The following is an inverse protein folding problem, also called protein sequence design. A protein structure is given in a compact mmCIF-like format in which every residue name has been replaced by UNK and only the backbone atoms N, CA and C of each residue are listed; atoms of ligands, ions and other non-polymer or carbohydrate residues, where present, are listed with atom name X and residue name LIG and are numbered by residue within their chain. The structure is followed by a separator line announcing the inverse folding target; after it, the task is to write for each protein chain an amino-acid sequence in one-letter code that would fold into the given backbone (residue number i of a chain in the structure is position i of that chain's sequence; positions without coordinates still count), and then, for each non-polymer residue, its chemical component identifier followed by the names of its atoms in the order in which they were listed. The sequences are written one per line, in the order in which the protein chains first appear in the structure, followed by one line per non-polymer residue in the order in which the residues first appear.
data_IF_511137140792
#
_entry.id   IF_511137140792
#
_cell.length_a   1.000
_cell.length_b   1.000
_cell.length_c   1.000
_cell.angle_alpha   90.00
_cell.angle_beta   90.00
_cell.angle_gamma   90.00
#
_symmetry.space_group_name_H-M   'P 1'
#
loop_
_entity.id
_entity.type
_entity.pdbx_description
1 polymer ?
#
# COMPACT_ATOMS: atom_id res chain seq x y z
N UNK A 1 38.79 -4.01 25.57
CA UNK A 1 37.54 -3.97 25.71
C UNK A 1 36.63 -2.88 24.83
N UNK A 2 36.64 -2.83 23.52
CA UNK A 2 35.59 -1.99 22.36
C UNK A 2 34.49 -2.43 22.64
N UNK A 3 33.74 -1.46 23.26
CA UNK A 3 32.13 -1.22 23.65
C UNK A 3 32.27 -0.53 22.37
N UNK A 4 31.58 -2.01 21.25
CA UNK A 4 30.84 -1.12 20.14
C UNK A 4 29.89 -1.23 20.44
N UNK A 5 28.72 0.27 20.77
CA UNK A 5 27.93 0.66 20.91
C UNK A 5 27.46 0.49 19.51
N UNK A 6 26.33 -0.72 19.35
CA UNK A 6 25.44 -0.77 18.25
C UNK A 6 24.86 0.07 17.66
N UNK A 7 25.58 1.31 17.32
CA UNK A 7 24.67 2.31 16.15
C UNK A 7 23.70 1.93 15.48
N UNK A 8 22.54 2.26 15.51
CA UNK A 8 21.40 1.97 14.90
C UNK A 8 21.77 2.29 13.45
N UNK A 9 21.97 1.54 12.30
CA UNK A 9 21.83 1.17 11.27
C UNK A 9 21.36 2.64 10.56
N UNK A 10 21.72 3.42 9.23
CA UNK A 10 21.08 4.27 8.80
C UNK A 10 19.56 3.36 7.88
N UNK A 11 19.67 2.56 7.39
CA UNK A 11 18.62 2.08 6.81
C UNK A 11 17.65 1.75 7.25
N UNK A 12 17.86 1.32 8.63
CA UNK A 12 16.65 1.09 10.12
C UNK A 12 15.91 2.23 10.09
N UNK A 13 17.00 3.46 10.14
CA UNK A 13 16.24 4.51 10.65
C UNK A 13 15.13 5.14 9.55
N UNK A 14 15.85 5.03 8.21
CA UNK A 14 14.96 5.19 6.98
C UNK A 14 13.40 4.58 7.06
N UNK A 15 13.59 2.87 7.49
CA UNK A 15 12.73 2.17 7.44
C UNK A 15 11.51 2.47 8.82
N UNK A 16 12.18 2.58 9.53
CA UNK A 16 11.21 3.68 11.12
C UNK A 16 10.72 4.75 10.59
N UNK A 17 11.42 5.42 9.47
CA UNK A 17 10.61 7.25 9.33
C UNK A 17 9.54 6.46 8.38
N UNK A 18 9.48 5.55 7.48
CA UNK A 18 8.63 5.02 6.42
C UNK A 18 7.80 4.67 7.77
N UNK A 19 7.55 3.41 8.04
CA UNK A 19 6.85 2.94 9.39
C UNK A 19 5.57 3.49 9.65
N UNK A 20 6.52 4.91 10.07
CA UNK A 20 5.69 6.25 10.96
C UNK A 20 4.89 6.66 9.97
N UNK A 21 5.09 7.03 8.79
CA UNK A 21 4.36 7.82 7.76
C UNK A 21 3.48 6.38 7.63
N UNK A 22 3.70 4.99 7.31
CA UNK A 22 2.36 4.46 6.71
C UNK A 22 0.77 4.38 8.00
N UNK A 23 1.77 4.68 9.18
CA UNK A 23 1.17 4.27 10.55
C UNK A 23 -0.07 6.08 10.40
N UNK A 24 0.53 7.13 10.02
CA UNK A 24 -0.18 8.21 10.33
C UNK A 24 -0.85 8.32 9.40
N UNK A 25 -0.68 8.24 8.03
CA UNK A 25 -1.35 7.50 6.63
C UNK A 25 -2.89 7.40 6.64
N UNK A 26 -2.44 6.21 7.47
CA UNK A 26 -3.79 5.28 7.83
C UNK A 26 -4.61 5.80 8.94
N UNK A 27 -3.75 6.31 9.75
CA UNK A 27 -5.12 7.41 10.68
C UNK A 27 -5.83 8.79 9.79
N UNK A 28 -5.17 9.31 9.34
CA UNK A 28 -5.87 10.30 8.26
C UNK A 28 -6.57 9.80 7.33
N UNK A 29 -6.55 8.77 6.81
CA UNK A 29 -7.61 7.61 5.89
C UNK A 29 -8.72 7.89 6.81
N UNK A 30 -8.59 6.45 8.06
CA UNK A 30 -10.20 6.27 9.00
C UNK A 30 -10.65 7.52 9.67
N UNK A 31 -9.69 8.80 10.19
CA UNK A 31 -10.34 9.75 11.10
C UNK A 31 -11.74 10.13 10.50
N UNK A 32 -11.82 10.12 8.84
CA UNK A 32 -13.19 10.91 8.67
C UNK A 32 -14.77 9.81 8.50
N UNK A 33 -13.95 8.42 8.79
CA UNK A 33 -15.39 7.93 8.92
C UNK A 33 -15.36 8.06 10.40
N UNK A 34 -14.72 8.12 11.62
CA UNK A 34 -14.67 7.92 12.98
C UNK A 34 -16.16 9.45 12.99
N UNK A 35 -14.94 10.67 12.47
CA UNK A 35 -16.19 11.68 12.49
C UNK A 35 -17.21 11.73 11.85
N UNK A 36 -17.51 11.08 10.93
CA UNK A 36 -18.53 11.49 9.92
C UNK A 36 -20.45 11.73 10.84
N UNK A 37 -20.38 11.08 11.92
CA UNK A 37 -22.02 11.52 12.43
C UNK A 37 -21.57 12.75 12.71
N UNK A 38 -20.63 13.33 13.34
CA UNK A 38 -20.82 14.59 14.28
C UNK A 38 -20.57 15.55 12.75
N UNK A 39 -19.48 15.08 11.54
CA UNK A 39 -19.45 16.02 10.65
C UNK A 39 -21.36 16.07 9.65
N UNK A 40 -21.98 15.72 10.27
CA UNK A 40 -23.32 14.96 9.51
C UNK A 40 -24.33 16.14 10.38
N UNK A 41 -23.83 15.84 11.18
CA UNK A 41 -25.05 16.32 12.74
C UNK A 41 -24.99 18.00 12.44
N UNK A 42 -23.69 18.64 12.81
CA UNK A 42 -23.30 20.04 12.62
C UNK A 42 -23.54 20.86 11.15
N UNK A 43 -23.02 20.06 9.95
CA UNK A 43 -23.60 20.65 8.51
C UNK A 43 -24.58 20.27 8.07
N UNK A 44 -25.52 19.50 9.02
CA UNK A 44 -26.73 19.32 7.76
C UNK A 44 -26.39 18.40 6.85
N UNK A 45 -25.72 17.40 7.11
CA UNK A 45 -25.46 16.87 5.66
C UNK A 45 -26.40 15.73 5.47
N UNK A 46 -26.70 15.42 4.48
CA UNK A 46 -27.35 14.41 4.24
C UNK A 46 -26.55 13.16 4.20
N UNK A 47 -26.75 11.37 3.87
CA UNK A 47 -26.54 10.16 3.89
C UNK A 47 -25.94 10.31 2.64
N UNK A 48 -26.44 10.62 1.66
CA UNK A 48 -25.57 10.64 0.58
C UNK A 48 -24.75 12.12 0.15
N UNK A 49 -24.58 12.60 0.63
CA UNK A 49 -23.48 14.16 0.78
C UNK A 49 -22.50 13.73 1.52
N UNK A 50 -22.66 12.97 2.77
CA UNK A 50 -21.73 12.13 3.91
C UNK A 50 -21.05 11.11 3.13
N UNK A 51 -21.96 10.30 1.89
CA UNK A 51 -20.66 9.02 1.26
C UNK A 51 -20.02 9.58 0.17
N UNK A 52 -20.44 10.93 -0.54
CA UNK A 52 -19.39 11.55 -1.14
C UNK A 52 -18.30 12.16 -0.26
N UNK A 53 -18.56 12.45 0.50
CA UNK A 53 -16.91 13.19 1.15
C UNK A 53 -16.05 11.81 1.01
N UNK A 54 -16.84 10.33 1.69
CA UNK A 54 -15.89 9.06 1.94
C UNK A 54 -15.45 8.87 0.39
N UNK A 55 -15.78 8.89 -0.50
CA UNK A 55 -15.59 8.68 -1.90
C UNK A 55 -14.58 9.47 -2.56
N UNK A 56 -14.68 10.62 -2.08
CA UNK A 56 -13.86 11.63 -3.14
C UNK A 56 -12.12 11.48 -3.19
N UNK A 57 -12.10 10.44 -2.01
CA UNK A 57 -10.60 10.55 -1.76
C UNK A 57 -10.27 9.61 -2.67
N UNK A 58 -10.91 8.14 -3.21
CA UNK A 58 -10.62 7.29 -3.77
C UNK A 58 -10.09 7.40 -5.20
N UNK A 59 -11.07 8.28 -5.75
CA UNK A 59 -11.04 8.95 -7.49
C UNK A 59 -8.88 9.78 -7.60
N UNK A 60 -8.91 10.61 -7.27
CA UNK A 60 -7.47 10.85 -7.42
C UNK A 60 -6.27 10.18 -6.46
N UNK A 61 -6.39 9.13 -5.72
CA UNK A 61 -5.80 7.91 -4.99
C UNK A 61 -5.37 7.08 -6.04
N UNK A 62 -6.19 6.77 -6.99
CA UNK A 62 -6.14 5.68 -7.62
C UNK A 62 -5.15 5.70 -9.20
N UNK A 63 -5.49 7.26 -9.61
CA UNK A 63 -4.89 7.62 -10.53
C UNK A 63 -3.63 8.08 -10.06
N UNK A 64 -3.12 8.23 -9.29
CA UNK A 64 -1.83 9.33 -8.19
C UNK A 64 -1.09 7.66 -7.61
N UNK A 65 -1.38 6.39 -8.00
CA UNK A 65 -0.62 5.31 -7.98
C UNK A 65 0.58 5.61 -8.80
N UNK A 66 -0.20 5.19 -10.08
CA UNK A 66 1.11 5.41 -11.40
C UNK A 66 1.31 6.40 -11.04
N UNK A 67 0.48 7.76 -11.10
CA UNK A 67 1.35 9.11 -11.49
C UNK A 67 2.49 9.48 -10.09
N UNK A 68 2.38 8.68 -9.02
CA UNK A 68 3.10 9.16 -8.22
C UNK A 68 4.24 8.39 -8.18
N UNK A 69 4.21 7.08 -8.78
CA UNK A 69 5.46 6.06 -8.90
C UNK A 69 6.09 6.46 -10.05
N UNK A 70 5.44 6.88 -11.00
CA UNK A 70 6.06 7.69 -12.32
C UNK A 70 7.31 9.13 -11.91
N UNK A 71 6.50 9.67 -10.84
CA UNK A 71 6.86 11.05 -10.86
C UNK A 71 8.30 10.40 -9.58
N UNK A 72 8.28 9.46 -8.54
CA UNK A 72 9.29 8.90 -7.79
C UNK A 72 10.54 8.28 -8.48
N UNK A 73 10.26 7.74 -9.71
CA UNK A 73 11.01 7.17 -10.42
C UNK A 73 12.00 8.12 -11.23
N UNK A 74 11.13 9.70 -11.50
CA UNK A 74 11.87 10.35 -12.50
C UNK A 74 12.79 11.47 -11.41
N UNK A 75 12.36 11.92 -10.25
CA UNK A 75 12.48 13.08 -9.54
C UNK A 75 13.04 12.48 -8.30
N UNK A 76 12.77 11.31 -8.06
CA UNK A 76 13.58 10.80 -6.46
C UNK A 76 12.39 10.70 -5.63
N UNK A 77 12.14 9.60 -4.47
CA UNK A 77 11.72 9.54 -3.76
C UNK A 77 11.64 11.05 -2.51
N UNK A 78 12.36 11.52 -2.65
CA UNK A 78 13.04 12.47 -1.66
C UNK A 78 11.96 13.49 -1.75
N UNK A 79 12.18 14.15 -2.79
CA UNK A 79 11.28 15.25 -3.52
C UNK A 79 9.81 14.94 -3.58
N UNK A 80 9.62 14.11 -4.34
CA UNK A 80 7.67 13.09 -4.52
C UNK A 80 7.77 13.33 -3.36
N UNK A 81 8.00 12.51 -2.11
CA UNK A 81 7.28 12.00 -1.00
C UNK A 81 7.05 13.55 -0.04
N UNK A 82 8.11 14.47 -0.04
CA UNK A 82 7.87 15.50 0.57
C UNK A 82 6.83 16.58 0.33
N UNK A 83 6.26 16.50 -1.30
CA UNK A 83 5.40 17.13 -1.78
C UNK A 83 4.02 16.75 -1.86
N UNK A 84 4.02 15.42 -1.97
CA UNK A 84 2.76 15.04 -1.58
C UNK A 84 2.33 14.68 -0.20
N UNK A 85 3.55 14.55 0.72
CA UNK A 85 3.12 15.03 2.38
C UNK A 85 2.47 16.37 2.35
N UNK A 86 3.38 16.90 2.00
CA UNK A 86 2.65 18.48 2.48
C UNK A 86 1.40 18.05 1.99
N UNK A 87 1.07 17.79 0.25
CA UNK A 87 -0.14 17.53 0.35
C UNK A 87 -1.34 17.56 1.43
N UNK A 88 -1.15 15.94 1.74
CA UNK A 88 -1.80 15.34 2.42
C UNK A 88 -1.89 15.74 3.80
N UNK A 89 -1.05 16.44 4.26
CA UNK A 89 -0.72 16.76 5.92
C UNK A 89 -1.28 18.43 5.71
N UNK A 90 -1.35 18.73 4.81
CA UNK A 90 -2.14 20.07 4.95
C UNK A 90 -3.90 19.99 4.72
N UNK A 91 -4.27 19.10 3.64
CA UNK A 91 -5.55 18.77 3.27
C UNK A 91 -6.41 18.10 4.85
N UNK A 92 -5.40 17.28 5.77
CA UNK A 92 -5.87 17.10 6.76
C UNK A 92 -5.80 17.91 8.05
N UNK A 93 -5.33 18.77 7.97
CA UNK A 93 -5.05 20.44 8.73
C UNK A 93 -5.85 21.22 8.96
N UNK A 94 -6.32 21.19 7.18
CA UNK A 94 -7.73 22.24 6.70
C UNK A 94 -8.70 21.70 7.03
N UNK A 95 -9.20 20.42 7.27
CA UNK A 95 -10.64 19.57 7.09
C UNK A 95 -10.85 19.95 8.48
N UNK A 96 -9.96 20.24 9.60
CA UNK A 96 -10.73 20.73 10.68
C UNK A 96 -11.44 22.25 10.31
N UNK A 97 -11.03 23.03 9.87
CA UNK A 97 -11.52 24.58 9.35
C UNK A 97 -12.68 24.25 8.36
N UNK A 98 -12.99 23.15 7.63
CA UNK A 98 -14.09 22.88 6.98
C UNK A 98 -15.59 23.12 6.97
N UNK A 99 -15.97 24.31 6.42
CA UNK A 99 -17.12 25.01 6.63
C UNK A 99 -18.39 24.88 5.47
N UNK A 100 -17.94 23.73 4.31
CA UNK A 100 -18.89 23.47 3.76
C UNK A 100 -18.90 21.93 3.07
N UNK A 101 -19.79 21.45 2.42
CA UNK A 101 -19.75 19.78 1.82
C UNK A 101 -18.70 20.53 0.51
N UNK A 102 -18.83 21.14 -0.33
CA UNK A 102 -17.74 21.54 -1.11
C UNK A 102 -16.53 21.26 -0.77
N UNK A 103 -15.83 22.11 0.32
CA UNK A 103 -14.87 21.99 0.79
C UNK A 103 -14.21 21.12 1.33
N UNK A 104 -15.67 20.06 2.34
CA UNK A 104 -15.13 18.81 2.59
C UNK A 104 -14.91 18.20 1.21
N UNK A 105 -15.36 17.93 0.46
CA UNK A 105 -14.94 16.84 -0.65
C UNK A 105 -13.86 17.62 -1.76
N UNK A 106 -13.31 18.69 -1.55
CA UNK A 106 -12.08 19.35 -2.33
C UNK A 106 -10.95 18.46 -1.45
N UNK A 107 -11.02 18.72 -0.31
CA UNK A 107 -9.63 18.41 0.52
C UNK A 107 -9.47 17.11 0.81
N UNK A 108 -10.69 16.23 0.63
CA UNK A 108 -10.41 14.85 0.11
C UNK A 108 -10.17 14.44 -0.99
N UNK A 109 -10.29 15.14 -2.08
CA UNK A 109 -9.45 15.16 -3.30
C UNK A 109 -7.93 15.49 -3.12
N UNK A 110 -7.82 16.49 -2.48
CA UNK A 110 -6.72 16.86 -2.11
C UNK A 110 -5.57 16.01 -1.30
N UNK A 111 -6.31 15.22 -0.16
CA UNK A 111 -5.77 13.83 0.45
C UNK A 111 -5.21 12.51 -0.38
N UNK A 112 -6.09 12.50 -1.46
CA UNK A 112 -6.08 11.13 -2.47
C UNK A 112 -5.35 11.69 -2.88
N UNK A 113 -5.06 12.77 -3.55
CA UNK A 113 -3.92 13.17 -4.49
C UNK A 113 -2.77 12.95 -3.84
N UNK A 114 -2.20 12.80 -2.81
CA UNK A 114 -1.27 13.25 -1.84
C UNK A 114 -0.73 11.95 -1.37
N UNK A 115 -1.37 11.03 -0.25
CA UNK A 115 -1.81 9.51 -0.57
C UNK A 115 -1.57 8.44 -1.43
N UNK A 116 -1.83 8.86 -2.35
CA UNK A 116 -1.68 8.30 -3.59
C UNK A 116 -0.89 7.19 -4.15
N UNK A 117 0.13 8.70 -4.38
CA UNK A 117 1.40 8.54 -4.55
C UNK A 117 2.63 8.09 -3.28
N UNK A 118 2.08 8.05 -2.37
CA UNK A 118 2.59 7.89 -1.01
C UNK A 118 3.67 6.73 -0.96
N UNK A 119 3.12 5.38 -1.25
CA UNK A 119 3.46 4.46 -1.51
C UNK A 119 4.26 3.55 -2.57
N UNK A 120 4.29 4.05 -3.54
CA UNK A 120 4.93 3.71 -4.58
C UNK A 120 6.18 4.20 -4.67
N UNK A 121 5.97 5.88 -4.07
CA UNK A 121 6.74 6.23 -3.82
C UNK A 121 8.04 5.71 -2.67
N UNK A 122 7.55 5.21 -1.55
CA UNK A 122 8.34 5.10 -0.41
C UNK A 122 9.09 3.45 -1.10
N UNK A 123 8.25 2.53 -1.78
CA UNK A 123 8.32 1.17 -2.50
C UNK A 123 9.70 1.61 -3.65
N UNK A 124 9.52 2.99 -4.13
CA UNK A 124 10.53 2.75 -5.12
C UNK A 124 12.07 3.70 -4.14
N UNK A 125 12.02 4.07 -3.03
CA UNK A 125 12.75 4.00 -1.74
C UNK A 125 13.43 2.68 -1.17
N UNK A 126 12.70 1.75 -0.93
CA UNK A 126 13.18 0.76 -0.66
C UNK A 126 14.38 -0.29 -2.00
N UNK A 127 14.46 0.38 -3.24
CA UNK A 127 14.62 -0.45 -4.08
C UNK A 127 16.34 0.22 -3.63
N UNK A 128 16.78 1.71 -3.17
CA UNK A 128 17.75 1.69 -2.85
C UNK A 128 18.70 1.87 -1.42
N UNK A 129 17.38 1.54 -0.46
CA UNK A 129 18.21 1.64 0.66
C UNK A 129 17.69 -0.16 1.55
N UNK A 130 17.45 -0.72 1.03
CA UNK A 130 16.81 -2.06 1.76
C UNK A 130 18.21 -2.93 0.79
N UNK A 131 18.49 -4.42 0.94
CA UNK A 131 19.22 -5.06 0.49
C UNK A 131 18.16 -6.43 0.00
N UNK A 132 18.25 -6.49 -1.34
CA UNK A 132 17.37 -7.24 -2.34
C UNK A 132 16.73 -8.86 -1.15
N UNK A 133 16.90 -8.97 -0.37
CA UNK A 133 16.82 -10.41 0.73
C UNK A 133 16.29 -9.72 2.05
N UNK A 134 16.16 -8.45 2.44
CA UNK A 134 14.95 -7.72 3.46
C UNK A 134 14.02 -6.84 2.69
N UNK A 135 13.82 -7.01 1.55
CA UNK A 135 12.64 -6.34 1.03
C UNK A 135 11.06 -6.51 1.21
N UNK A 136 11.47 -7.70 1.67
CA UNK A 136 9.75 -8.28 1.86
C UNK A 136 9.60 -7.83 3.43
N UNK A 137 10.38 -8.05 4.14
CA UNK A 137 10.70 -7.85 5.67
C UNK A 137 10.22 -5.71 5.50
N UNK A 138 11.08 -5.30 5.04
CA UNK A 138 10.88 -3.67 4.56
C UNK A 138 9.39 -3.60 4.82
N UNK A 139 8.48 -4.07 3.54
CA UNK A 139 7.39 -4.10 3.01
C UNK A 139 6.35 -4.82 4.29
N UNK A 140 6.64 -5.69 4.54
CA UNK A 140 5.51 -6.33 6.01
C UNK A 140 5.67 -5.59 7.02
N UNK A 141 6.99 -4.75 7.21
CA UNK A 141 6.52 -4.24 8.85
C UNK A 141 5.66 -3.10 8.38
N UNK A 142 6.50 -2.20 7.60
CA UNK A 142 5.82 -1.08 6.91
C UNK A 142 4.01 -1.15 6.98
N UNK A 143 3.59 -1.96 6.14
CA UNK A 143 2.21 -2.25 5.65
C UNK A 143 1.51 -2.35 7.18
N UNK A 144 2.17 -3.30 8.31
CA UNK A 144 1.64 -3.93 9.57
C UNK A 144 1.43 -2.54 10.26
N UNK A 145 2.57 -1.05 10.24
CA UNK A 145 2.25 -0.07 10.84
C UNK A 145 0.88 0.62 10.25
N UNK A 146 0.82 0.20 8.73
CA UNK A 146 -0.69 0.77 8.36
C UNK A 146 -1.79 0.18 8.99
N UNK A 147 -1.95 -0.94 9.08
CA UNK A 147 -3.12 -1.99 9.91
C UNK A 147 -3.29 -1.00 11.39
N UNK A 148 -2.21 -1.42 11.92
CA UNK A 148 -1.84 -0.82 13.34
C UNK A 148 -2.19 0.89 13.23
N UNK A 149 -2.17 1.80 12.81
CA UNK A 149 -2.87 3.19 12.44
C UNK A 149 -4.30 2.89 12.12
N UNK A 150 -4.93 1.87 11.72
CA UNK A 150 -6.37 2.29 11.09
C UNK A 150 -6.80 1.18 12.40
N UNK A 151 -6.29 0.27 13.11
CA UNK A 151 -7.15 0.03 14.32
C UNK A 151 -6.51 0.68 15.62
N UNK A 152 -5.87 1.70 16.09
CA UNK A 152 -5.72 2.56 16.64
C UNK A 152 -6.41 4.18 16.59
N UNK A 153 -6.66 4.54 15.19
CA UNK A 153 -7.22 5.42 14.89
C UNK A 153 -9.26 5.53 15.22
N UNK A 154 -10.23 5.13 15.73
CA UNK A 154 -11.29 5.26 16.50
C UNK A 154 -10.99 5.29 17.84
N UNK A 155 -10.30 5.06 18.93
CA UNK A 155 -10.29 5.19 20.19
C UNK A 155 -9.47 6.67 20.05
N UNK A 156 -8.27 6.72 19.17
CA UNK A 156 -7.41 7.84 19.13
C UNK A 156 -8.32 9.23 19.09
N UNK A 157 -9.48 9.15 17.67
CA UNK A 157 -10.31 10.64 17.12
C UNK A 157 -11.27 10.62 18.31
N UNK A 158 -11.87 9.26 18.58
CA UNK A 158 -13.10 9.46 19.66
C UNK A 158 -12.80 10.45 20.97
N UNK A 159 -11.17 9.93 21.57
CA UNK A 159 -11.01 10.65 22.99
C UNK A 159 -10.72 11.83 22.51
N UNK A 160 -9.74 12.65 21.53
CA UNK A 160 -9.71 13.74 20.80
C UNK A 160 -11.15 14.79 20.57
N UNK A 161 -11.87 13.90 20.02
CA UNK A 161 -13.46 14.16 19.93
C UNK A 161 -13.99 14.62 20.90
N UNK A 162 -14.13 13.87 21.77
CA UNK A 162 -15.01 14.03 23.34
C UNK A 162 -14.10 14.70 23.91
N UNK A 163 -13.23 15.27 24.01
CA UNK A 163 -12.04 16.19 24.66
C UNK A 163 -12.21 17.88 24.31
N UNK A 164 -12.35 17.82 22.75
CA UNK A 164 -12.48 19.24 22.47
C UNK A 164 -12.90 19.40 21.03
N UNK A 165 -13.36 18.57 20.51
CA UNK A 165 -13.94 18.27 18.97
C UNK A 165 -14.05 17.71 17.68
N UNK A 166 -14.66 17.59 16.52
CA UNK A 166 -13.84 16.43 15.37
C UNK A 166 -13.00 17.67 14.73
N UNK A 167 -13.55 18.76 14.86
CA UNK A 167 -12.49 19.53 14.11
C UNK A 167 -10.78 19.69 14.62
N UNK A 168 -10.71 19.82 15.61
CA UNK A 168 -9.41 19.38 16.66
C UNK A 168 -8.73 18.51 16.47
N UNK A 169 -9.66 17.39 16.45
CA UNK A 169 -8.79 16.01 16.00
C UNK A 169 -8.11 16.20 14.57
N UNK A 170 -8.65 16.45 13.23
CA UNK A 170 -8.17 16.92 12.33
C UNK A 170 -7.34 17.79 12.22
N UNK A 171 -7.14 19.04 12.85
CA UNK A 171 -5.68 20.09 13.16
C UNK A 171 -4.81 19.41 13.23
N UNK A 172 -4.98 18.45 15.17
CA UNK A 172 -3.94 17.43 15.45
C UNK A 172 -3.25 16.86 14.59
N UNK A 173 -4.14 15.30 13.93
CA UNK A 173 -3.60 14.88 12.80
C UNK A 173 -2.77 15.32 12.17
N UNK A 174 -3.47 16.25 11.25
CA UNK A 174 -2.80 17.23 10.19
C UNK A 174 -1.23 17.75 10.67
N UNK A 175 -1.19 18.61 12.20
CA UNK A 175 -0.20 18.59 12.44
C UNK A 175 1.24 17.62 12.60
N UNK A 176 0.44 16.45 13.11
CA UNK A 176 1.27 15.35 13.23
C UNK A 176 1.79 14.98 11.53
N UNK A 177 0.93 15.26 10.65
CA UNK A 177 1.30 14.65 9.46
C UNK A 177 2.14 15.45 8.79
N UNK A 178 2.53 17.03 9.10
CA UNK A 178 3.53 18.07 8.71
C UNK A 178 4.50 17.72 9.65
N UNK A 179 4.62 17.92 10.67
CA UNK A 179 5.59 16.73 11.70
C UNK A 179 6.56 16.19 11.04
N UNK A 180 5.75 14.84 10.59
CA UNK A 180 6.38 13.96 9.72
C UNK A 180 7.32 14.38 8.35
N UNK A 181 6.85 15.37 7.89
CA UNK A 181 7.08 15.78 6.54
C UNK A 181 8.20 16.31 6.96
N UNK A 182 8.02 17.07 8.09
CA UNK A 182 9.70 18.17 8.55
C UNK A 182 10.82 16.88 8.92
N UNK A 183 10.29 15.95 10.00
CA UNK A 183 11.45 14.95 10.14
C UNK A 183 12.10 13.77 8.84
N UNK A 184 11.26 13.84 7.59
CA UNK A 184 11.17 13.15 6.45
C UNK A 184 12.29 13.95 5.65
N UNK A 185 11.86 15.24 5.64
CA UNK A 185 12.73 15.88 4.44
C UNK A 185 14.12 15.72 5.09
N UNK A 186 14.43 15.86 6.25
CA UNK A 186 15.76 16.12 7.30
C UNK A 186 16.59 14.76 7.49
N UNK A 187 15.76 13.89 7.57
CA UNK A 187 16.42 12.58 7.68
C UNK A 187 16.92 11.42 6.53
N UNK A 188 15.58 11.74 5.06
CA UNK A 188 15.48 10.82 4.40
C UNK A 188 16.38 11.61 3.21
N UNK A 189 17.54 10.41 2.05
CA UNK A 189 18.07 10.92 1.48
C UNK A 189 17.65 9.88 0.15
N UNK A 190 18.31 10.45 -0.92
CA UNK A 190 17.42 9.71 -2.45
C UNK A 190 18.05 8.08 -2.40
N UNK A 191 19.63 8.70 -1.88
CA UNK A 191 20.49 7.58 -2.36
C UNK A 191 21.59 7.47 -1.14
N UNK A 192 22.02 6.14 -0.69
CA UNK A 192 22.76 5.93 0.49
C UNK A 192 24.20 7.02 0.27
N UNK A 193 24.94 7.24 -0.62
CA UNK A 193 26.03 8.06 -0.74
C UNK A 193 25.86 9.88 -0.38
N UNK A 194 24.06 9.95 -0.65
CA UNK A 194 24.32 11.66 -0.37
C UNK A 194 23.74 11.53 1.05
N UNK A 195 24.12 10.50 2.05
CA UNK A 195 23.45 10.19 3.24
C UNK A 195 24.54 10.45 4.22
N UNK A 196 24.77 11.70 4.78
CA UNK A 196 26.16 12.02 5.86
C UNK A 196 26.19 10.81 7.24
N UNK A 197 25.41 9.88 7.14
CA UNK A 197 25.17 8.99 8.06
C UNK A 197 25.49 7.48 8.03
N UNK A 198 25.21 7.41 7.03
CA UNK A 198 25.57 5.91 6.23
C UNK A 198 27.06 5.51 6.06
N UNK A 199 27.62 4.65 6.80
CA UNK A 199 29.03 3.64 6.35
C UNK A 199 29.46 2.90 5.06
N UNK A 200 30.59 2.87 4.88
CA UNK A 200 30.43 2.39 3.91
C UNK A 200 30.13 0.77 3.51
N UNK A 201 30.28 0.02 4.96
CA UNK A 201 29.70 -1.33 5.23
C UNK A 201 28.59 -1.54 5.12
N UNK A 202 27.62 -0.62 5.73
CA UNK A 202 26.09 -0.10 5.55
C UNK A 202 26.00 -0.64 3.63
N UNK A 203 26.59 0.33 2.95
CA UNK A 203 26.28 0.66 1.62
C UNK A 203 26.54 -0.69 1.01
N UNK A 204 27.84 -1.41 1.25
CA UNK A 204 27.87 -2.68 1.03
C UNK A 204 27.02 -3.68 0.78
N UNK A 205 26.54 -3.85 2.39
CA UNK A 205 25.12 -4.45 2.88
C UNK A 205 24.22 -4.11 1.64
N UNK A 206 23.87 -3.19 1.27
CA UNK A 206 22.74 -3.02 0.36
C UNK A 206 22.86 -3.51 -0.81
N UNK A 207 24.24 -3.55 -1.36
CA UNK A 207 24.85 -4.01 -2.47
C UNK A 207 24.75 -2.45 -3.35
N UNK A 208 24.10 -1.24 -3.11
CA UNK A 208 24.28 0.44 -3.66
C UNK A 208 25.29 0.14 -4.58
N UNK A 209 25.84 0.65 -5.45
CA UNK A 209 26.87 1.26 -6.56
C UNK A 209 26.34 2.93 -6.22
N UNK A 210 28.09 3.36 -6.26
CA UNK A 210 27.36 5.28 -6.28
C UNK A 210 26.93 5.65 -7.79
N UNK A 211 26.32 6.59 -7.88
CA UNK A 211 25.38 6.74 -9.08
C UNK A 211 24.17 5.95 -9.26
N UNK A 212 24.12 5.10 -8.60
CA UNK A 212 22.64 4.22 -8.85
C UNK A 212 21.44 4.73 -9.38
N UNK A 213 21.14 5.61 -8.38
CA UNK A 213 20.36 6.59 -8.39
C UNK A 213 20.38 7.62 -9.68
N UNK A 214 21.34 7.89 -9.81
CA UNK A 214 21.18 9.18 -10.63
C UNK A 214 21.06 8.07 -12.13
N UNK A 215 21.49 6.90 -12.62
CA UNK A 215 21.13 6.38 -13.49
C UNK A 215 19.98 5.72 -13.85
N UNK A 216 19.14 5.61 -12.68
CA UNK A 216 17.82 4.96 -12.75
C UNK A 216 16.79 6.13 -13.05
N UNK A 217 16.77 7.21 -12.92
CA UNK A 217 16.65 8.75 -13.34
C UNK A 217 16.31 8.93 -14.51
N UNK A 218 17.38 8.64 -15.82
CA UNK A 218 17.62 8.83 -16.63
C UNK A 218 17.17 8.35 -17.41
N UNK A 219 16.54 7.17 -17.41
CA UNK A 219 16.12 6.11 -17.86
C UNK A 219 14.19 6.18 -18.64
N UNK A 220 14.05 6.58 -19.56
CA UNK A 220 12.82 6.24 -20.25
C UNK A 220 11.47 5.02 -19.51
N UNK A 221 10.89 5.76 -19.14
CA UNK A 221 9.54 4.52 -18.76
C UNK A 221 9.36 3.42 -20.02
N UNK A 222 9.89 2.20 -19.89
CA UNK A 222 9.00 1.49 -20.63
C UNK A 222 7.57 1.14 -20.50
N UNK A 223 6.96 2.13 -20.77
CA UNK A 223 5.13 1.80 -20.19
C UNK A 223 4.90 0.51 -20.80
N UNK A 224 5.31 -0.14 -22.18
CA UNK A 224 4.33 -1.41 -23.06
C UNK A 224 5.19 -2.76 -22.20
N UNK A 225 6.27 -2.40 -21.68
CA UNK A 225 6.86 -3.98 -21.13
C UNK A 225 6.55 -3.72 -20.12
N UNK A 226 6.37 -2.95 -19.01
CA UNK A 226 5.86 -2.81 -17.71
C UNK A 226 4.43 -3.11 -17.48
N UNK A 227 3.66 -2.85 -18.51
CA UNK A 227 2.18 -3.18 -18.27
C UNK A 227 2.13 -4.66 -18.78
N UNK A 228 3.11 -5.21 -19.71
CA UNK A 228 2.82 -6.66 -20.31
C UNK A 228 3.76 -7.38 -19.39
N UNK A 229 4.26 -7.04 -18.03
CA UNK A 229 4.83 -7.76 -16.90
C UNK A 229 4.06 -7.43 -15.87
N UNK A 230 3.80 -6.59 -15.49
CA UNK A 230 2.64 -6.35 -14.24
C UNK A 230 1.40 -6.30 -14.53
N UNK A 231 0.54 -6.92 -15.28
CA UNK A 231 -0.95 -7.04 -15.67
C UNK A 231 -1.23 -7.98 -14.53
N UNK A 232 -0.78 -9.25 -14.47
CA UNK A 232 -0.96 -10.39 -13.80
C UNK A 232 -0.54 -10.03 -12.33
N UNK A 233 0.81 -9.34 -12.04
CA UNK A 233 0.63 -8.58 -9.86
C UNK A 233 -0.69 -8.21 -10.52
N UNK A 234 -1.42 -7.15 -11.04
CA UNK A 234 -2.29 -6.24 -10.88
C UNK A 234 -3.57 -7.07 -10.92
N UNK A 235 -3.80 -7.91 -11.29
CA UNK A 235 -5.03 -9.03 -11.39
C UNK A 235 -4.80 -9.65 -9.93
N UNK A 236 -3.96 -10.38 -9.32
CA UNK A 236 -3.68 -10.80 -8.58
C UNK A 236 -4.20 -9.87 -7.32
N UNK A 237 -3.45 -8.27 -7.56
CA UNK A 237 -3.72 -7.43 -6.16
C UNK A 237 -5.25 -7.08 -6.76
N UNK A 238 -5.66 -6.85 -7.54
CA UNK A 238 -7.24 -6.79 -7.65
C UNK A 238 -8.14 -7.92 -6.79
N UNK A 239 -7.61 -9.17 -6.72
CA UNK A 239 -8.32 -10.17 -6.47
C UNK A 239 -7.74 -9.89 -4.27
N UNK A 240 -6.68 -9.82 -4.46
CA UNK A 240 -6.57 -9.25 -3.20
C UNK A 240 -7.18 -8.05 -2.33
N UNK A 241 -7.27 -7.36 -3.24
CA UNK A 241 -8.22 -5.97 -2.83
C UNK A 241 -9.18 -5.91 -3.07
N UNK A 242 -10.10 -6.91 -3.37
CA UNK A 242 -11.61 -6.90 -3.63
C UNK A 242 -11.78 -7.62 -1.92
N UNK A 243 -11.61 -8.44 -1.64
CA UNK A 243 -11.44 -9.13 0.07
C UNK A 243 -10.99 -7.60 1.07
N UNK A 244 -9.96 -7.39 0.82
CA UNK A 244 -9.31 -6.43 1.87
C UNK A 244 -10.49 -5.44 2.11
N UNK A 245 -11.41 -5.03 0.77
CA UNK A 245 -12.30 -3.53 0.81
C UNK A 245 -13.53 -4.14 1.69
N UNK A 246 -14.35 -5.91 1.31
CA UNK A 246 -15.11 -6.40 1.88
C UNK A 246 -14.85 -5.56 3.14
N UNK A 247 -13.26 -6.80 4.08
CA UNK A 247 -13.65 -6.44 5.46
C UNK A 247 -13.61 -4.98 6.05
N UNK A 248 -12.78 -4.30 5.26
CA UNK A 248 -12.44 -2.93 5.39
C UNK A 248 -14.12 -1.72 5.72
N UNK A 249 -15.62 -2.59 4.60
CA UNK A 249 -16.59 -1.98 4.39
C UNK A 249 -17.74 -2.80 5.11
N UNK A 250 -18.27 -3.40 4.85
CA UNK A 250 -19.18 -4.91 5.06
C UNK A 250 -18.88 -5.30 6.55
N UNK A 251 -18.03 -6.12 6.99
CA UNK A 251 -17.59 -6.53 8.24
C UNK A 251 -18.38 -6.04 9.24
N UNK A 252 -18.29 -4.86 9.86
CA UNK A 252 -18.92 -4.59 10.73
C UNK A 252 -20.58 -4.73 10.96
N UNK A 253 -20.89 -4.15 9.35
CA UNK A 253 -22.36 -4.64 8.88
C UNK A 253 -23.00 -6.42 9.16
N UNK A 254 -21.79 -6.72 9.01
CA UNK A 254 -22.00 -8.38 8.62
C UNK A 254 -22.26 -9.05 9.70
N UNK A 255 -21.45 -8.81 10.74
CA UNK A 255 -21.21 -8.66 12.42
C UNK A 255 -23.03 -8.26 12.80
N UNK A 256 -22.96 -7.26 12.91
CA UNK A 256 -24.12 -6.75 13.65
C UNK A 256 -25.27 -7.47 13.04
N UNK A 257 -25.70 -6.64 11.12
CA UNK A 257 -26.86 -7.65 10.54
C UNK A 257 -27.34 -9.18 10.88
N UNK A 258 -26.02 -9.69 10.42
CA UNK A 258 -26.31 -11.37 9.89
C UNK A 258 -25.77 -11.91 11.09
N UNK A 259 -25.06 -11.43 12.35
CA UNK A 259 -24.71 -13.03 13.10
C UNK A 259 -25.18 -11.59 14.51
N UNK A 260 -25.92 -10.64 14.81
CA UNK A 260 -26.47 -10.34 15.78
C UNK A 260 -25.52 -9.69 16.90
N UNK A 261 -24.45 -9.14 16.45
CA UNK A 261 -23.39 -8.61 17.49
C UNK A 261 -23.93 -7.62 18.33
N UNK A 262 -24.04 -6.87 19.70
CA UNK A 262 -24.25 -5.90 20.27
C UNK A 262 -23.42 -4.91 19.76
N UNK A 263 -23.45 -3.21 19.88
CA UNK A 263 -22.80 -2.41 19.61
C UNK A 263 -21.47 -2.57 20.59
N UNK A 264 -21.16 -3.57 21.74
CA UNK A 264 -19.70 -3.00 22.86
C UNK A 264 -19.27 -4.10 21.92
N UNK A 265 -19.60 -5.01 21.60
CA UNK A 265 -19.15 -6.41 20.70
C UNK A 265 -18.89 -5.97 19.84
N UNK A 266 -19.11 -5.33 18.70
CA UNK A 266 -18.83 -5.33 17.61
C UNK A 266 -17.54 -4.63 17.63
N UNK A 267 -17.11 -3.28 18.38
CA UNK A 267 -15.57 -2.79 18.33
C UNK A 267 -14.75 -3.81 18.23
N UNK A 268 -14.63 -4.72 19.58
CA UNK A 268 -13.61 -5.48 19.56
C UNK A 268 -13.46 -6.69 18.74
N UNK A 269 -14.76 -7.09 18.23
CA UNK A 269 -14.62 -8.38 16.94
C UNK A 269 -14.52 -7.91 15.66
N UNK A 270 -14.45 -6.40 15.38
CA UNK A 270 -14.13 -5.86 14.49
C UNK A 270 -12.12 -5.80 14.64
N UNK A 271 -12.04 -5.75 15.79
CA UNK A 271 -10.50 -5.39 16.18
C UNK A 271 -9.47 -6.36 15.51
N UNK A 272 -10.28 -7.18 16.23
CA UNK A 272 -9.77 -8.77 16.32
C UNK A 272 -8.77 -9.32 14.59
N UNK A 273 -9.57 -9.03 13.42
CA UNK A 273 -9.50 -9.21 11.84
C UNK A 273 -8.30 -8.70 12.17
N UNK A 274 -8.60 -7.40 12.35
CA UNK A 274 -7.32 -6.03 11.74
C UNK A 274 -6.12 -6.31 12.43
N UNK A 275 -5.72 -6.91 13.63
CA UNK A 275 -4.45 -7.48 14.30
C UNK A 275 -4.01 -8.15 14.01
N UNK A 276 -4.66 -9.00 13.54
CA UNK A 276 -4.77 -10.75 13.07
C UNK A 276 -3.88 -10.16 11.76
N UNK A 277 -3.98 -9.33 10.63
CA UNK A 277 -3.58 -8.66 9.70
C UNK A 277 -2.02 -8.05 9.94
N UNK A 278 -1.76 -7.63 11.46
CA UNK A 278 -0.84 -6.68 11.60
C UNK A 278 0.14 -7.78 11.76
N UNK A 279 0.03 -8.81 12.18
CA UNK A 279 0.92 -10.03 12.28
C UNK A 279 1.20 -11.17 10.77
N UNK A 280 -0.07 -11.09 9.99
CA UNK A 280 0.09 -11.50 8.78
C UNK A 280 0.63 -10.87 7.87
N UNK A 281 0.86 -9.51 7.91
CA UNK A 281 1.89 -8.73 7.06
C UNK A 281 3.46 -8.84 7.59
N UNK A 282 3.53 -8.78 8.48
CA UNK A 282 4.90 -8.65 9.25
C UNK A 282 5.25 -10.29 8.65
N UNK A 283 4.82 -11.19 8.71
CA UNK A 283 4.93 -12.86 8.64
C UNK A 283 5.31 -13.02 7.50
N UNK A 284 4.58 -12.10 6.37
CA UNK A 284 4.17 -12.62 4.81
C UNK A 284 6.14 -12.14 4.64
N UNK A 285 6.47 -11.29 4.64
CA UNK A 285 7.35 -10.69 4.12
C UNK A 285 8.82 -11.80 5.24
N UNK A 286 8.75 -11.79 6.06
CA UNK A 286 9.81 -12.74 6.97
C UNK A 286 9.60 -14.01 6.31
N UNK A 287 8.88 -14.46 6.28
CA UNK A 287 8.99 -16.16 5.72
C UNK A 287 8.90 -16.02 3.79
N UNK A 288 8.73 -15.05 3.35
CA UNK A 288 9.08 -14.90 2.11
C UNK A 288 10.33 -14.43 2.00
N UNK A 289 10.87 -13.88 2.91
CA UNK A 289 12.69 -13.81 2.65
C UNK A 289 13.54 -14.93 3.06
N UNK A 290 12.81 -15.68 4.26
CA UNK A 290 13.36 -17.21 4.80
C UNK A 290 13.25 -17.73 3.76
N UNK A 291 12.55 -18.02 3.02
CA UNK A 291 12.66 -18.83 1.40
C UNK A 291 13.28 -18.71 0.84
N UNK A 292 13.65 -17.51 0.29
CA UNK A 292 14.69 -16.74 -0.47
C UNK A 292 15.97 -17.43 0.03
N UNK A 293 16.57 -17.31 1.48
CA UNK A 293 17.38 -17.34 1.89
C UNK A 293 17.69 -19.11 2.11
N UNK A 294 17.08 -19.74 1.75
CA UNK A 294 17.24 -21.32 1.96
C UNK A 294 17.27 -21.89 0.46
N UNK A 295 16.03 -21.44 -0.28
CA UNK A 295 16.07 -21.69 -1.48
C UNK A 295 16.92 -21.15 -2.85
N UNK A 296 17.28 -19.60 -2.79
CA UNK A 296 17.76 -19.14 -3.85
C UNK A 296 17.20 -19.12 -4.59
N UNK A 297 15.63 -19.14 -4.63
CA UNK A 297 14.58 -19.41 -5.72
C UNK A 297 13.55 -18.31 -6.16
N UNK A 298 13.84 -16.89 -6.43
CA UNK A 298 12.98 -15.88 -6.12
C UNK A 298 11.39 -16.26 -6.26
N UNK A 299 11.25 -16.81 -7.50
CA UNK A 299 9.87 -17.23 -7.96
C UNK A 299 8.81 -18.14 -6.54
N UNK A 300 9.70 -18.96 -6.31
CA UNK A 300 9.25 -20.02 -5.04
C UNK A 300 9.38 -19.04 -3.96
N UNK A 301 9.85 -18.45 -3.37
CA UNK A 301 9.66 -17.31 -2.09
C UNK A 301 8.55 -16.23 -2.41
N UNK A 302 8.56 -16.04 -4.05
CA UNK A 302 7.08 -15.03 -3.62
C UNK A 302 5.93 -15.81 -4.29
N UNK A 303 5.79 -16.64 -5.02
CA UNK A 303 4.40 -17.37 -5.16
C UNK A 303 3.96 -18.06 -4.44
N UNK A 304 4.99 -19.19 -3.57
CA UNK A 304 4.51 -19.97 -2.78
C UNK A 304 3.20 -19.08 -1.69
N UNK A 305 3.59 -17.79 -1.43
CA UNK A 305 3.31 -17.16 0.01
C UNK A 305 1.80 -16.39 -0.91
N UNK A 306 2.25 -15.69 -1.90
CA UNK A 306 0.62 -15.35 -3.06
C UNK A 306 -0.47 -16.66 -2.26
N UNK A 307 -0.09 -18.27 -3.01
CA UNK A 307 -0.53 -18.82 -2.93
C UNK A 307 -1.11 -19.68 -1.67
N UNK A 308 -0.29 -19.62 -0.60
CA UNK A 308 -0.92 -19.89 0.95
C UNK A 308 -1.66 -18.50 1.54
N UNK A 309 -1.13 -17.61 1.34
CA UNK A 309 -2.09 -16.35 2.10
C UNK A 309 -3.62 -16.63 1.50
N UNK A 310 -3.44 -16.59 -0.19
CA UNK A 310 -5.12 -16.87 -0.83
C UNK A 310 -5.80 -18.20 -0.55
N UNK A 311 -5.41 -19.00 -0.68
CA UNK A 311 -5.87 -19.82 -0.30
C UNK A 311 -5.80 -20.81 1.15
N UNK A 312 -5.15 -20.35 1.61
CA UNK A 312 -5.47 -20.31 3.44
C UNK A 312 -6.64 -19.41 3.33
N UNK A 313 -6.77 -18.34 3.02
CA UNK A 313 -8.22 -17.11 3.35
C UNK A 313 -9.04 -17.86 3.32
N UNK A 314 -8.67 -18.21 1.95
CA UNK A 314 -9.84 -19.43 0.86
C UNK A 314 -10.42 -20.58 2.10
N UNK A 315 -9.76 -21.01 2.70
CA UNK A 315 -9.74 -22.40 3.58
C UNK A 315 -10.66 -21.71 4.74
N UNK A 316 -10.23 -20.68 5.27
CA UNK A 316 -11.33 -20.16 6.28
C UNK A 316 -12.63 -19.16 6.07
N UNK A 317 -12.24 -18.86 4.85
CA UNK A 317 -13.63 -18.18 4.20
C UNK A 317 -14.98 -18.84 3.46
N UNK A 318 -14.60 -19.84 3.23
CA UNK A 318 -15.98 -20.97 2.94
C UNK A 318 -16.50 -21.16 4.21
N UNK A 319 -15.50 -21.93 5.00
CA UNK A 319 -16.71 -22.65 6.70
C UNK A 319 -17.05 -21.55 7.47
N UNK A 320 -16.59 -20.39 7.07
CA UNK A 320 -17.43 -19.25 7.65
C UNK A 320 -19.11 -18.88 7.12
N UNK A 321 -18.77 -18.80 5.71
CA UNK A 321 -20.51 -19.34 5.32
C UNK A 321 -21.40 -19.79 6.37
N UNK A 322 -20.85 -20.97 6.37
CA UNK A 322 -22.38 -22.01 7.34
C UNK A 322 -21.68 -21.86 8.90
N UNK A 323 -20.62 -20.79 9.53
CA UNK A 323 -20.41 -20.86 10.90
C UNK A 323 -21.94 -20.98 11.83
N UNK A 324 -21.53 -21.82 13.26
CA UNK A 324 -22.34 -22.39 13.80
C UNK A 324 -22.80 -21.38 14.77
N UNK A 325 -21.80 -20.58 15.01
CA UNK A 325 -22.22 -19.10 16.05
C UNK A 325 -21.20 -18.06 15.68
N UNK A 326 -21.92 -16.75 15.81
CA UNK A 326 -21.43 -14.84 15.88
C UNK A 326 -19.84 -15.44 15.90
N UNK A 327 -19.10 -16.17 17.17
CA UNK A 327 -18.04 -16.46 17.61
C UNK A 327 -17.09 -16.74 16.86
N UNK A 328 -17.60 -18.00 16.65
CA UNK A 328 -16.85 -19.15 15.21
C UNK A 328 -16.30 -18.51 14.28
N UNK A 329 -18.02 -17.11 13.65
CA UNK A 329 -17.59 -15.93 12.24
C UNK A 329 -16.48 -15.84 12.32
N UNK A 330 -16.32 -15.12 13.49
CA UNK A 330 -15.16 -13.84 13.79
C UNK A 330 -13.72 -14.50 13.85
N UNK A 331 -13.69 -15.96 14.18
CA UNK A 331 -12.58 -16.40 14.23
C UNK A 331 -12.29 -17.02 13.20
N UNK A 332 -13.19 -17.06 11.88
CA UNK A 332 -12.82 -17.61 10.36
C UNK A 332 -12.65 -16.53 9.95
N UNK A 333 -13.16 -15.71 9.79
CA UNK A 333 -12.94 -14.14 9.23
C UNK A 333 -11.29 -13.69 10.25
N UNK A 334 -10.88 -14.11 10.78
CA UNK A 334 -9.93 -13.62 11.51
C UNK A 334 -8.78 -14.28 11.09
N UNK A 335 -9.12 -15.64 10.82
CA UNK A 335 -8.39 -16.45 10.78
C UNK A 335 -7.63 -16.43 8.70
N UNK A 336 -9.01 -16.12 8.00
CA UNK A 336 -9.41 -15.78 6.82
C UNK A 336 -8.20 -14.19 6.78
N UNK A 337 -8.40 -13.00 7.15
CA UNK A 337 -7.71 -12.08 7.32
C UNK A 337 -6.16 -12.06 7.37
N UNK A 338 -5.63 -12.85 8.21
CA UNK A 338 -4.54 -13.02 8.66
C UNK A 338 -3.94 -13.44 7.29
N UNK A 339 -4.10 -14.53 6.85
CA UNK A 339 -3.66 -15.46 5.37
C UNK A 339 -3.92 -14.16 4.36
N UNK A 340 -4.91 -13.43 4.01
CA UNK A 340 -5.00 -12.65 3.13
C UNK A 340 -3.72 -11.74 3.31
N UNK A 341 -3.57 -11.33 4.82
CA UNK A 341 -2.46 -9.91 4.74
C UNK A 341 -1.02 -10.64 4.81
N UNK A 342 -0.72 -12.04 4.73
CA UNK A 342 0.44 -12.59 4.26
C UNK A 342 0.49 -12.33 2.80
N UNK A 343 0.08 -11.97 2.06
CA UNK A 343 0.12 -12.52 0.73
C UNK A 343 0.87 -10.39 0.14
N UNK A 344 0.08 -9.92 1.10
CA UNK A 344 0.56 -7.98 1.06
C UNK A 344 1.58 -7.95 0.95
N UNK A 345 2.85 -7.87 1.56
CA UNK A 345 4.26 -7.99 1.57
C UNK A 345 4.63 -8.02 0.43
N UNK A 346 4.53 -9.12 -0.12
CA UNK A 346 4.79 -9.98 -1.42
C UNK A 346 4.43 -9.45 -3.09
N UNK A 347 3.19 -8.44 -2.62
CA UNK A 347 2.97 -8.10 -3.90
C UNK A 347 3.54 -7.06 -4.27
N UNK A 348 3.75 -6.19 -2.77
CA UNK A 348 4.47 -4.84 -2.50
C UNK A 348 5.99 -5.08 -3.42
N UNK A 349 6.37 -6.36 -2.75
CA UNK A 349 7.79 -6.69 -3.28
C UNK A 349 8.01 -7.30 -5.44
N UNK A 350 7.10 -7.72 -5.42
CA UNK A 350 7.32 -8.50 -7.01
C UNK A 350 7.39 -7.20 -7.93
N UNK A 351 6.84 -6.03 -7.76
CA UNK A 351 7.20 -4.56 -8.50
C UNK A 351 9.09 -4.09 -8.66
N UNK A 352 9.43 -4.26 -7.10
CA UNK A 352 10.94 -4.56 -7.02
C UNK A 352 11.76 -5.70 -7.55
N UNK A 353 10.99 -6.55 -7.57
CA UNK A 353 11.82 -7.76 -8.10
C UNK A 353 11.87 -8.00 -9.45
N UNK A 354 10.62 -7.43 -10.91
CA UNK A 354 10.48 -7.44 -11.74
C UNK A 354 11.06 -6.17 -12.46
N UNK A 355 10.36 -5.13 -11.96
CA UNK A 355 10.59 -3.73 -12.39
C UNK A 355 12.02 -2.91 -12.37
N UNK A 356 12.67 -3.26 -11.25
CA UNK A 356 13.80 -3.07 -10.59
C UNK A 356 14.08 -1.53 -10.72
N UNK A 357 14.92 -0.99 -11.66
CA UNK A 357 14.75 0.54 -11.72
C UNK A 357 13.31 1.28 -11.77
N UNK A 358 12.33 0.72 -12.04
CA UNK A 358 10.71 1.13 -12.52
C UNK A 358 10.25 0.99 -11.31
N UNK A 359 11.00 0.45 -10.13
CA UNK A 359 9.82 -0.18 -8.92
C UNK A 359 8.87 1.16 -8.42
N UNK A 360 8.96 1.93 -8.61
CA UNK A 360 7.94 2.89 -8.21
C UNK A 360 6.46 2.99 -9.08
N UNK A 361 6.65 3.43 -10.55
CA UNK A 361 5.99 2.86 -11.18
C UNK A 361 5.08 1.70 -11.11
N UNK A 362 5.93 0.84 -11.63
CA UNK A 362 5.11 -0.57 -11.29
C UNK A 362 4.41 -0.89 -9.64
N UNK A 363 5.53 -0.61 -8.40
CA UNK A 363 4.21 -0.05 -7.39
C UNK A 363 2.94 0.06 -7.89
N UNK A 364 2.73 1.26 -8.09
CA UNK A 364 1.69 1.76 -8.98
C UNK A 364 0.74 1.12 -10.08
N UNK A 365 1.10 0.53 -10.76
CA UNK A 365 0.22 -0.34 -11.71
C UNK A 365 -0.19 -1.23 -10.79
N UNK A 366 0.56 -1.89 -9.99
CA UNK A 366 0.70 -3.15 -9.18
C UNK A 366 -1.40 -2.60 -8.58
N UNK A 367 -0.79 -1.77 -7.62
CA UNK A 367 -2.09 -0.84 -6.93
C UNK A 367 -3.04 -0.42 -7.34
N UNK A 368 -2.81 -0.17 -8.54
CA UNK A 368 -4.14 0.30 -9.26
C UNK A 368 -5.52 -0.88 -9.40
N UNK A 369 -4.75 -2.01 -9.26
CA UNK A 369 -5.69 -3.55 -8.75
C UNK A 369 -5.99 -3.12 -7.81
N UNK A 370 -5.69 -2.96 -6.79
CA UNK A 370 -6.48 -2.68 -5.44
C UNK A 370 -7.23 -1.37 -5.29
N UNK A 371 -7.12 -0.40 -5.83
CA UNK A 371 -7.92 0.84 -6.64
C UNK A 371 -9.01 0.55 -7.08
N UNK A 372 -8.75 0.00 -8.08
CA UNK A 372 -10.24 -0.71 -9.17
C UNK A 372 -10.92 -1.76 -8.08
N UNK A 373 -10.29 -2.43 -7.45
CA UNK A 373 -11.38 -3.01 -6.43
C UNK A 373 -12.19 -2.58 -5.33
N UNK A 374 -12.09 -1.40 -4.85
CA UNK A 374 -12.66 -0.60 -3.98
C UNK A 374 -13.29 0.29 -4.67
N UNK A 375 -13.52 0.07 -5.89
CA UNK A 375 -14.68 1.12 -6.61
C UNK A 375 -15.63 0.25 -6.64
N UNK A 376 -15.31 -1.19 -7.01
CA UNK A 376 -15.74 -1.77 -7.56
C UNK A 376 -16.83 -2.42 -6.60
N UNK A 377 -15.91 -3.59 -5.48
CA UNK A 377 -16.35 -4.65 -4.66
C UNK A 377 -17.22 -3.80 -3.28
N UNK A 378 -17.05 -2.93 -2.97
CA UNK A 378 -18.43 -2.66 -1.66
C UNK A 378 -19.58 -2.27 -3.15
N UNK A 379 -19.98 -1.70 -4.12
CA UNK A 379 -21.09 -1.44 -4.50
C UNK A 379 -21.79 -2.77 -4.96
N UNK A 380 -20.66 -3.33 -5.33
CA UNK A 380 -21.29 -5.12 -5.86
C UNK A 380 -21.85 -6.19 -4.41
N UNK A 381 -20.69 -5.83 -3.86
CA UNK A 381 -20.87 -6.78 -2.62
C UNK A 381 -22.86 -6.51 -1.70
N UNK A 382 -22.81 -4.77 -1.89
CA UNK A 382 -24.39 -3.90 -1.34
C UNK A 382 -25.37 -4.57 -2.11
N UNK A 383 -25.12 -4.22 -3.46
CA UNK A 383 -26.20 -4.59 -4.82
C UNK A 383 -26.99 -5.99 -4.06
N UNK A 384 -25.62 -7.02 -4.15
CA UNK A 384 -26.30 -8.46 -4.09
C UNK A 384 -26.72 -8.89 -2.72
N UNK A 385 -26.26 -8.14 -1.15
CA UNK A 385 -26.85 -8.11 -0.44
C UNK A 385 -28.53 -7.66 -0.35
N UNK A 386 -28.64 -6.60 -1.44
CA UNK A 386 -30.32 -5.57 -1.03
C UNK A 386 -30.94 -6.72 -1.95
N UNK A 387 -30.60 -7.62 -3.41
CA UNK A 387 -31.42 -7.99 -4.09
C UNK A 387 -31.29 -9.70 -3.35
N UNK A 388 -30.66 -10.16 -2.82
CA UNK A 388 -30.60 -11.59 -2.47
C UNK A 388 -31.23 -11.69 -0.71
N UNK A 389 -31.06 -10.44 -0.08
CA UNK A 389 -30.89 -10.34 1.02
C UNK A 389 -30.18 -11.28 2.24
N UNK A 390 -28.69 -11.92 1.64
CA UNK A 390 -28.44 -12.16 2.09
C UNK A 390 -26.29 -12.09 2.33
N UNK A 391 -25.72 -12.47 3.24
CA UNK A 391 -24.20 -12.27 2.96
C UNK A 391 -23.39 -13.47 2.06
N UNK A 392 -24.29 -14.50 1.95
CA UNK A 392 -23.72 -15.79 1.62
C UNK A 392 -23.34 -15.34 0.18
N UNK A 393 -24.05 -15.09 -0.76
CA UNK A 393 -23.92 -14.64 -2.01
C UNK A 393 -22.42 -13.73 -2.47
N UNK A 394 -22.29 -12.67 -2.51
CA UNK A 394 -21.16 -12.35 -1.60
C UNK A 394 -19.76 -12.40 -1.57
N UNK A 395 -20.16 -13.21 -0.40
CA UNK A 395 -18.61 -14.11 0.20
C UNK A 395 -18.21 -15.22 -0.59
N UNK A 396 -19.39 -15.96 -1.24
CA UNK A 396 -18.76 -16.59 -2.09
C UNK A 396 -18.17 -16.39 -3.16
N UNK A 397 -18.37 -14.59 -4.10
CA UNK A 397 -17.94 -14.32 -5.36
C UNK A 397 -16.73 -13.98 -4.88
N UNK A 398 -16.59 -13.80 -3.60
CA UNK A 398 -15.25 -13.12 -2.71
C UNK A 398 -14.46 -14.41 -2.76
N UNK A 399 -14.54 -15.82 -2.17
CA UNK A 399 -13.86 -16.83 -2.29
C UNK A 399 -13.96 -17.35 -3.75
N UNK A 400 -14.28 -17.16 -4.76
CA UNK A 400 -14.10 -17.52 -6.01
C UNK A 400 -12.89 -16.57 -6.39
N UNK A 401 -12.94 -15.54 -6.48
CA UNK A 401 -12.27 -14.27 -6.92
C UNK A 401 -10.52 -14.48 -6.03
N UNK A 402 -10.33 -15.13 -4.36
CA UNK A 402 -9.16 -15.88 -3.85
C UNK A 402 -8.20 -16.95 -4.75
N UNK A 403 -9.94 -17.56 -5.12
CA UNK A 403 -9.19 -18.84 -5.42
C UNK A 403 -9.13 -19.01 -7.26
N UNK A 404 -9.53 -17.51 -7.70
CA UNK A 404 -9.00 -17.50 -9.02
C UNK A 404 -7.71 -16.44 -8.96
N UNK A 405 -7.31 -15.60 -8.57
CA UNK A 405 -6.06 -15.06 -7.56
C UNK A 405 -5.11 -15.78 -7.52
N UNK A 406 -5.27 -17.01 -6.70
CA UNK A 406 -3.83 -18.08 -6.02
C UNK A 406 -3.89 -19.01 -7.59
N UNK A 407 -4.83 -19.01 -8.31
CA UNK A 407 -4.26 -19.81 -9.48
C UNK A 407 -3.54 -18.70 -9.71
N UNK A 408 -3.73 -17.48 -10.21
CA UNK A 408 -3.17 -16.87 -11.56
C UNK A 408 -1.75 -16.05 -10.61
N UNK A 409 -1.43 -16.07 -9.56
CA UNK A 409 -0.45 -16.06 -8.93
C UNK A 409 0.77 -17.34 -9.49
N UNK A 410 0.59 -18.40 -9.41
CA UNK A 410 1.22 -19.88 -10.06
C UNK A 410 1.61 -19.16 -11.35
N UNK A 411 1.20 -18.43 -12.66
CA UNK A 411 1.96 -18.13 -13.52
C UNK A 411 2.87 -16.32 -13.34
N UNK A 412 2.60 -16.36 -12.15
CA UNK A 412 3.74 -14.50 -11.86
C UNK A 412 5.21 -15.25 -12.13
N UNK A 413 5.92 -14.88 -13.29
CA UNK A 413 7.57 -15.09 -13.33
C UNK A 413 8.56 -14.04 -12.84
N UNK A 414 9.12 -13.96 -11.55
CA UNK A 414 9.88 -12.96 -11.22
C UNK A 414 11.47 -13.26 -11.87
N UNK A 415 11.40 -13.99 -12.79
CA UNK A 415 12.59 -14.16 -13.62
C UNK A 415 12.99 -13.26 -15.00
N UNK A 416 11.25 -12.94 -15.31
CA UNK A 416 11.46 -12.22 -16.63
C UNK A 416 11.48 -10.42 -16.12
N UNK A 417 12.34 -10.09 -15.77
CA UNK A 417 12.37 -8.68 -15.24
C UNK A 417 12.85 -7.31 -16.31
N UNK A 418 12.21 -5.93 -16.22
CA UNK A 418 12.19 -5.43 -17.46
C UNK A 418 13.46 -5.08 -18.01
N UNK A 419 14.28 -4.89 -17.30
CA UNK A 419 15.74 -5.00 -17.44
C UNK A 419 16.50 -6.47 -18.77
N UNK A 420 16.37 -7.46 -18.20
CA UNK A 420 16.65 -8.58 -19.26
C UNK A 420 15.56 -8.25 -20.57
N UNK A 421 14.71 -7.98 -20.64
CA UNK A 421 13.71 -7.54 -21.75
C UNK A 421 14.72 -6.38 -22.62
N UNK A 422 15.25 -5.36 -21.94
CA UNK A 422 15.96 -4.21 -22.64
C UNK A 422 17.32 -4.93 -22.87
N UNK A 423 17.93 -5.79 -22.40
CA UNK A 423 19.33 -6.46 -22.33
C UNK A 423 19.05 -7.26 -23.87
N UNK A 424 18.12 -8.23 -24.06
CA UNK A 424 17.85 -8.91 -25.33
C UNK A 424 17.47 -8.03 -26.40
N UNK A 425 16.79 -7.18 -26.28
CA UNK A 425 16.61 -5.95 -27.38
C UNK A 425 17.90 -5.24 -27.62
N UNK A 426 18.97 -4.78 -26.77
CA UNK A 426 19.80 -4.34 -27.24
C UNK A 426 20.75 -5.39 -27.85
N UNK A 427 21.08 -6.66 -27.16
CA UNK A 427 21.54 -7.04 -28.47
C UNK A 427 20.97 -7.71 -29.67
N UNK A 428 19.72 -8.08 -29.58
CA UNK A 428 18.99 -7.92 -30.75
C UNK A 428 19.48 -6.86 -31.95
N UNK A 429 19.39 -5.33 -31.88
CA UNK A 429 19.63 -4.52 -32.63
C UNK A 429 21.29 -4.26 -32.96
N UNK A 430 22.11 -5.29 -32.19
CA UNK A 430 22.94 -5.45 -32.38
C UNK A 430 23.68 -6.29 -33.54
N UNK A 431 22.88 -7.82 -33.17
CA UNK A 431 22.72 -8.47 -33.80
C UNK A 431 22.06 -8.27 -35.46
N UNK A 432 21.40 -7.15 -35.70
CA UNK A 432 20.46 -7.49 -36.93
C UNK A 432 21.62 -6.45 -37.83
N UNK A 433 22.30 -5.54 -36.98
CA UNK A 433 23.59 -4.37 -37.82
C UNK A 433 22.61 -3.23 -38.11
N UNK A 434 21.48 -2.69 -37.63
CA UNK A 434 20.94 -1.51 -37.44
C UNK A 434 22.00 -0.22 -36.68
N UNK A 435 22.81 0.46 -37.73
CA UNK A 435 23.11 1.36 -37.09
C UNK A 435 22.74 2.30 -36.23
N UNK A 436 23.14 2.30 -34.64
CA UNK A 436 22.61 3.48 -33.87
C UNK A 436 22.71 5.16 -34.44
N UNK A 437 21.77 5.08 -35.07
CA UNK A 437 21.23 6.79 -35.44
C UNK A 437 22.20 7.61 -34.66
N UNK A 438 23.09 8.46 -34.76
CA UNK A 438 24.17 9.45 -34.32
C UNK A 438 23.40 10.33 -34.21
N UNK A 439 22.99 11.08 -33.76
CA UNK A 439 22.50 12.27 -33.61
C UNK A 439 23.20 13.49 -33.75
N UNK A 440 23.22 13.55 -35.22
CA UNK A 440 23.99 14.76 -35.97
C UNK A 440 23.04 15.92 -35.84
N UNK A 441 23.55 16.31 -34.78
CA UNK A 441 23.52 18.18 -34.30
C UNK A 441 25.09 18.46 -35.00
N UNK A 442 24.53 19.01 -36.06
CA UNK A 442 25.78 19.56 -36.77
C UNK A 442 26.85 20.44 -36.16
N UNK A 443 28.02 20.27 -35.84
CA UNK A 443 28.48 21.33 -35.89
C UNK A 443 28.22 22.80 -36.59
N UNK A 444 28.30 24.14 -36.18
CA UNK A 444 27.95 25.00 -37.22
C UNK A 444 29.00 25.83 -36.08
N UNK A 445 30.72 25.72 -36.95
CA UNK A 445 30.81 27.27 -36.86
C UNK A 445 30.73 28.16 -37.37
N UNK A 446 30.46 29.52 -36.39
CA UNK A 446 30.90 30.52 -36.67
C UNK A 446 31.04 31.79 -35.62
#
# INVERSE_FOLDING_TARGET
MNRHRQRVKTRHIILGVMCLMYFISYIDRVNIAVAGPLIRQEMGLTSVQLGLVFSAFAYPYAVMQIVGGWLADRFGPKLVLTVLSLIWGAATLATGFAGSIGMLVLLRLALGIGEGGAFPTATRAFTFWMPVHERGFAQGITHSFARLGGAVTPPLVLAVVAAAGWREAFILLGIASLAWTVLYFFVFSNSPDENRRITPEETAEIGYRAGDCARARKNPTPWRKLIHRMWLVTFVDFCYGWLLWVYLTWLPSYLKEARGFDLKHLALFTALPLLAGVIGDTLGGVISDRIFRMTGKLRLARCSILVVGMGGSLAFLLPMVNAPSPIAAVWFLTGSFFFLEITNPVLWTLPLDIAGKYAGTAGGMMNTGFGIAGMTSPVVFGYLIQTTGSYDVPFTISAVLLAVGAFAALFIDTSKTVEADEAREAQNRDEIGVPAFAGGAGQWHK
#
